data_IF_048037469321
#
_entry.id   IF_048037469321
#
_cell.length_a   1.000
_cell.length_b   1.000
_cell.length_c   1.000
_cell.angle_alpha   90.00
_cell.angle_beta   90.00
_cell.angle_gamma   90.00
#
_symmetry.space_group_name_H-M   'P 1'
#
loop_
_entity.id
_entity.type
_entity.pdbx_description
1 polymer ?
#
# COMPACT_ATOMS: atom_id res chain seq x y z
N UNK A 1 10.50 -12.12 13.28
CA UNK A 1 9.81 -11.21 14.78
C UNK A 1 9.78 -12.34 15.22
N UNK A 2 9.73 -12.00 16.76
CA UNK A 2 9.57 -13.25 17.68
C UNK A 2 7.99 -14.16 17.51
N UNK A 3 8.08 -14.96 17.49
CA UNK A 3 6.65 -16.24 17.60
C UNK A 3 6.86 -16.51 15.78
N UNK A 4 6.99 -15.88 14.84
CA UNK A 4 7.53 -16.34 13.54
C UNK A 4 8.57 -17.38 13.46
N UNK A 5 8.04 -18.87 12.91
CA UNK A 5 9.11 -19.79 12.56
C UNK A 5 10.05 -19.48 11.99
N UNK A 6 11.51 -19.81 12.17
CA UNK A 6 12.80 -19.41 11.55
C UNK A 6 12.68 -19.64 9.74
N UNK A 7 12.33 -21.01 9.40
CA UNK A 7 12.10 -21.36 8.30
C UNK A 7 10.79 -20.35 7.32
N UNK A 8 10.20 -19.96 8.00
CA UNK A 8 8.87 -18.76 7.08
C UNK A 8 9.54 -17.66 7.42
N UNK A 9 10.65 -17.21 8.30
CA UNK A 9 11.03 -15.56 8.49
C UNK A 9 12.22 -15.95 7.24
N UNK A 10 12.91 -16.80 6.85
CA UNK A 10 14.50 -16.92 6.14
C UNK A 10 13.87 -16.45 4.54
N UNK A 11 12.11 -16.18 4.56
CA UNK A 11 11.94 -16.28 2.81
C UNK A 11 11.53 -14.83 3.02
N UNK A 12 11.54 -13.42 3.94
CA UNK A 12 11.74 -12.33 4.13
C UNK A 12 13.10 -11.41 3.91
N UNK A 13 13.32 -10.59 3.21
CA UNK A 13 14.63 -9.95 3.37
C UNK A 13 13.71 -8.71 3.75
N UNK A 14 14.65 -7.96 4.44
CA UNK A 14 14.13 -6.64 4.96
C UNK A 14 15.56 -5.64 4.25
N UNK A 15 14.72 -4.83 3.61
CA UNK A 15 16.26 -3.52 3.23
C UNK A 15 15.57 -2.28 4.04
N UNK A 16 16.75 -1.22 4.12
CA UNK A 16 16.17 -0.40 4.89
C UNK A 16 15.95 0.63 4.06
N UNK A 17 14.44 1.40 4.54
CA UNK A 17 13.64 2.51 3.91
C UNK A 17 14.59 3.53 3.12
N UNK A 18 14.29 4.04 1.72
CA UNK A 18 14.86 5.11 1.45
C UNK A 18 16.14 5.35 0.83
N UNK A 19 16.74 3.16 1.01
CA UNK A 19 18.12 3.45 0.53
C UNK A 19 17.58 2.72 -0.70
N UNK A 20 18.25 3.45 -1.94
CA UNK A 20 18.46 3.17 -3.31
C UNK A 20 19.58 2.18 -3.64
N UNK A 21 20.36 2.16 -2.79
CA UNK A 21 21.86 1.53 -3.06
C UNK A 21 21.27 0.41 -2.29
N UNK A 22 20.95 0.34 -1.70
CA UNK A 22 20.28 -1.54 -0.85
C UNK A 22 19.89 -1.96 -1.63
N UNK A 23 18.79 -1.39 -2.05
CA UNK A 23 17.67 -2.25 -2.95
C UNK A 23 18.13 -2.52 -4.45
N UNK A 24 18.85 -1.98 -4.93
CA UNK A 24 19.72 -1.71 -6.21
C UNK A 24 20.95 -3.41 -5.80
N UNK A 25 21.40 -3.24 -4.69
CA UNK A 25 22.59 -4.24 -4.93
C UNK A 25 21.95 -5.12 -4.16
N UNK A 26 20.66 -5.73 -3.61
CA UNK A 26 19.80 -6.63 -3.35
C UNK A 26 19.46 -7.35 -4.73
N UNK A 27 19.38 -5.99 -5.60
CA UNK A 27 17.98 -6.69 -7.06
C UNK A 27 19.36 -7.52 -7.55
N UNK A 28 20.43 -6.77 -8.21
CA UNK A 28 22.00 -7.49 -8.29
C UNK A 28 22.41 -8.78 -8.16
N UNK A 29 22.18 -8.95 -7.00
CA UNK A 29 22.66 -10.81 -6.37
C UNK A 29 21.52 -11.60 -6.65
N UNK A 30 20.29 -11.47 -6.12
CA UNK A 30 19.24 -12.55 -6.22
C UNK A 30 18.01 -11.56 -6.59
N UNK A 31 17.53 -10.45 -7.47
CA UNK A 31 16.42 -10.13 -8.39
C UNK A 31 15.49 -11.58 -8.86
N UNK A 32 16.02 -11.95 -9.49
CA UNK A 32 15.35 -12.99 -9.95
C UNK A 32 14.66 -14.36 -9.26
N UNK A 33 14.87 -14.18 -7.83
CA UNK A 33 14.57 -15.05 -6.79
C UNK A 33 13.48 -14.32 -6.12
N UNK A 34 12.98 -12.80 -6.41
CA UNK A 34 12.26 -12.22 -5.10
C UNK A 34 11.23 -11.81 -6.10
N UNK A 35 9.89 -12.72 -5.50
CA UNK A 35 9.02 -12.72 -5.84
C UNK A 35 7.94 -11.71 -5.83
N UNK A 36 8.43 -10.76 -4.72
CA UNK A 36 7.78 -9.26 -4.65
C UNK A 36 8.33 -8.51 -3.69
N UNK A 37 7.86 -7.46 -3.83
CA UNK A 37 8.37 -6.15 -2.77
C UNK A 37 6.75 -5.57 -2.36
N UNK A 38 6.81 -5.42 -1.08
CA UNK A 38 5.64 -4.84 0.03
C UNK A 38 6.46 -3.76 0.44
N UNK A 39 5.46 -2.72 0.02
CA UNK A 39 5.92 -0.94 0.48
C UNK A 39 4.81 -0.07 1.20
N UNK A 40 5.30 0.27 2.14
CA UNK A 40 4.25 1.32 2.92
C UNK A 40 4.75 2.93 2.16
N UNK A 41 3.92 3.51 0.80
CA UNK A 41 4.84 4.62 -0.05
C UNK A 41 5.12 5.13 1.20
N UNK A 42 4.49 5.59 2.13
CA UNK A 42 4.40 6.76 3.17
C UNK A 42 4.51 5.95 4.24
N UNK A 43 5.91 5.25 5.12
CA UNK A 43 5.71 4.74 6.35
C UNK A 43 5.25 5.45 7.35
N UNK A 44 4.35 4.90 7.84
CA UNK A 44 3.38 5.14 9.17
C UNK A 44 3.55 4.03 10.38
N UNK A 45 4.65 2.99 10.47
CA UNK A 45 4.38 2.35 11.63
C UNK A 45 5.76 2.78 12.07
N UNK A 46 7.04 3.20 11.41
CA UNK A 46 8.31 3.70 12.15
C UNK A 46 7.98 4.93 11.93
N UNK A 47 7.09 5.91 12.51
CA UNK A 47 6.89 6.90 12.58
C UNK A 47 6.27 7.76 10.84
N UNK A 48 5.78 9.21 10.41
CA UNK A 48 5.95 9.49 9.31
C UNK A 48 6.82 9.58 8.53
N UNK A 49 7.01 9.23 7.64
CA UNK A 49 8.57 8.83 6.97
C UNK A 49 8.01 9.05 5.18
N UNK A 50 8.12 10.08 4.81
CA UNK A 50 8.18 10.28 3.64
C UNK A 50 9.41 9.54 2.70
N UNK A 51 9.02 9.06 1.65
CA UNK A 51 9.77 8.62 0.36
C UNK A 51 10.91 9.88 -0.09
N UNK A 52 11.84 9.86 -0.11
CA UNK A 52 12.55 10.42 -1.01
C UNK A 52 12.88 10.39 -2.47
N UNK A 53 12.82 11.44 -2.89
CA UNK A 53 13.05 11.48 -4.61
C UNK A 53 13.54 10.25 -5.23
N UNK A 54 13.07 9.53 -5.91
CA UNK A 54 13.88 8.54 -6.68
C UNK A 54 13.09 7.16 -5.78
N UNK A 55 13.27 7.17 -4.83
CA UNK A 55 13.45 5.41 -4.13
C UNK A 55 12.09 5.42 -4.95
N UNK A 56 10.62 5.25 -4.56
CA UNK A 56 9.20 4.66 -5.39
C UNK A 56 9.82 4.28 -6.60
N UNK A 57 10.51 5.54 -7.68
CA UNK A 57 10.86 5.47 -8.75
C UNK A 57 11.58 4.06 -8.99
N UNK A 58 12.46 3.61 -7.80
CA UNK A 58 13.83 2.34 -8.10
C UNK A 58 12.94 1.45 -7.71
N UNK A 59 12.13 1.22 -7.10
CA UNK A 59 10.98 0.00 -6.36
C UNK A 59 10.52 -0.19 -8.00
N UNK A 60 9.93 0.84 -8.27
CA UNK A 60 8.71 0.60 -9.74
C UNK A 60 10.05 -0.23 -10.85
N UNK A 61 11.07 0.41 -10.83
CA UNK A 61 12.04 -0.18 -12.05
C UNK A 61 13.14 -1.53 -12.42
N UNK A 62 13.00 -2.03 -10.49
CA UNK A 62 13.90 -2.62 -10.26
C UNK A 62 12.79 -4.47 -10.16
N UNK A 63 11.67 -3.59 -10.19
CA UNK A 63 10.15 -4.61 -10.44
C UNK A 63 10.10 -5.00 -11.78
N UNK A 64 9.96 -4.09 -12.63
CA UNK A 64 9.89 -4.01 -13.61
C UNK A 64 10.81 -4.80 -14.80
N UNK A 65 12.28 -5.09 -14.37
CA UNK A 65 13.37 -5.31 -14.76
C UNK A 65 13.63 -7.00 -14.66
N UNK A 66 13.02 -7.08 -13.25
CA UNK A 66 13.20 -8.95 -12.60
C UNK A 66 12.01 -9.71 -12.65
N UNK A 67 10.47 -8.71 -13.20
CA UNK A 67 9.31 -9.47 -13.52
C UNK A 67 8.87 -9.62 -11.64
N UNK A 68 9.76 -9.06 -10.47
CA UNK A 68 8.90 -8.92 -9.22
C UNK A 68 7.77 -8.20 -9.17
N UNK A 69 6.69 -8.66 -8.13
CA UNK A 69 5.28 -8.01 -8.12
C UNK A 69 5.96 -6.77 -7.04
N UNK A 70 5.11 -5.92 -7.66
CA UNK A 70 5.42 -4.61 -6.52
C UNK A 70 4.02 -4.16 -5.44
N UNK A 71 3.94 -4.87 -4.68
CA UNK A 71 3.05 -3.94 -3.60
C UNK A 71 2.78 -3.10 -2.90
N UNK A 72 1.34 -2.11 -3.11
CA UNK A 72 1.69 -0.77 -1.97
C UNK A 72 1.07 -1.10 -0.92
N UNK A 73 1.33 -0.88 -0.02
CA UNK A 73 0.47 -1.30 1.20
C UNK A 73 -0.43 0.39 1.67
N UNK A 74 -1.24 0.56 0.80
CA UNK A 74 -2.21 1.95 1.41
C UNK A 74 -3.33 1.53 2.51
N UNK A 75 -2.86 0.61 3.28
CA UNK A 75 -3.66 1.02 4.40
C UNK A 75 -3.71 2.33 5.39
N UNK A 76 -2.72 2.73 5.39
CA UNK A 76 -2.35 4.56 5.48
C UNK A 76 -2.74 5.18 4.91
N UNK A 77 -2.37 5.02 3.75
CA UNK A 77 -2.52 6.62 2.83
C UNK A 77 -3.39 6.35 1.45
N UNK A 78 -4.24 5.00 1.55
CA UNK A 78 -5.38 5.14 0.45
C UNK A 78 -6.14 5.75 0.76
N UNK A 79 -7.01 6.78 0.02
CA UNK A 79 -7.87 8.07 0.35
C UNK A 79 -7.72 8.59 1.14
N UNK A 80 -6.23 8.83 1.70
CA UNK A 80 -6.18 9.37 2.58
C UNK A 80 -5.07 10.71 2.09
N UNK A 81 -3.96 10.39 1.69
CA UNK A 81 -3.15 11.72 0.81
C UNK A 81 -3.59 12.35 -0.84
N UNK A 82 -4.29 11.64 -0.99
CA UNK A 82 -5.34 11.97 -2.82
C UNK A 82 -6.09 10.98 -2.74
N UNK A 83 -7.17 11.46 -3.54
CA UNK A 83 -8.53 9.86 -3.45
C UNK A 83 -7.48 8.90 -4.29
N UNK A 84 -7.09 8.55 -5.39
CA UNK A 84 -6.09 7.66 -5.67
C UNK A 84 -4.94 7.38 -4.91
N UNK A 85 -4.93 7.81 -3.46
CA UNK A 85 -3.84 7.60 -2.52
C UNK A 85 -2.16 7.63 -3.10
N UNK A 86 -1.66 7.11 -2.56
CA UNK A 86 -0.01 7.17 -2.79
C UNK A 86 0.00 7.29 -4.55
N UNK A 87 -0.23 6.32 -5.21
CA UNK A 87 -0.60 5.82 -6.17
C UNK A 87 -0.78 6.98 -7.16
N UNK A 88 -1.64 8.18 -7.43
CA UNK A 88 -1.87 9.17 -7.34
C UNK A 88 -0.61 10.47 -7.26
N UNK A 89 -0.20 10.30 -5.80
CA UNK A 89 0.08 11.84 -5.68
C UNK A 89 1.84 11.52 -5.54
N UNK A 90 2.17 10.60 -5.50
CA UNK A 90 3.78 10.16 -6.23
C UNK A 90 3.21 9.83 -7.99
N UNK A 91 2.59 9.25 -8.78
CA UNK A 91 2.46 8.94 -9.55
C UNK A 91 3.47 7.71 -10.11
N UNK A 92 2.93 6.69 -9.40
CA UNK A 92 3.73 5.25 -8.88
C UNK A 92 2.59 4.48 -9.47
N UNK A 93 2.63 3.37 -10.08
CA UNK A 93 1.23 2.07 -10.49
C UNK A 93 1.79 0.99 -9.82
N UNK A 94 1.40 0.48 -9.09
CA UNK A 94 2.10 -0.98 -8.33
C UNK A 94 1.00 -1.65 -9.10
N UNK A 95 1.55 -3.22 -9.11
CA UNK A 95 1.17 -4.20 -9.31
C UNK A 95 -0.22 -4.93 -8.69
N UNK A 96 0.12 -4.61 -7.39
CA UNK A 96 -1.14 -5.02 -6.01
C UNK A 96 -0.69 -3.84 -4.80
N UNK A 97 -2.11 -3.48 -4.33
CA UNK A 97 -2.27 -2.62 -3.38
C UNK A 97 -3.66 -3.34 -2.50
N UNK A 98 -2.52 -2.92 -1.12
CA UNK A 98 -3.79 -3.71 0.05
C UNK A 98 -4.32 -2.20 0.67
N UNK A 99 -5.57 -2.13 1.05
CA UNK A 99 -6.26 -1.32 1.27
C UNK A 99 -6.73 -1.31 3.08
N UNK A 100 -7.43 -0.31 3.60
CA UNK A 100 -8.29 -0.59 5.17
C UNK A 100 -8.33 0.77 5.61
N UNK A 101 -8.28 0.75 7.12
CA UNK A 101 -8.54 2.28 7.58
C UNK A 101 -9.90 2.82 7.12
N UNK A 102 -9.24 4.03 6.37
CA UNK A 102 -10.47 4.46 5.46
C UNK A 102 -11.92 3.64 4.90
N UNK A 103 -11.11 2.93 4.29
CA UNK A 103 -12.42 1.97 3.21
C UNK A 103 -13.39 1.72 4.12
N UNK A 104 -13.38 1.30 5.32
CA UNK A 104 -13.98 0.59 6.33
C UNK A 104 -15.02 1.90 7.07
N UNK A 105 -15.19 2.99 7.01
CA UNK A 105 -15.49 4.41 7.35
C UNK A 105 -15.49 4.37 8.89
N UNK A 106 -14.69 3.88 9.78
CA UNK A 106 -14.38 3.61 11.43
C UNK A 106 -14.34 2.34 11.74
N UNK A 107 -15.02 1.45 10.43
CA UNK A 107 -15.28 -0.36 10.80
C UNK A 107 -14.82 -1.23 10.20
N UNK A 108 -14.17 -2.50 11.09
CA UNK A 108 -12.78 -3.32 10.37
C UNK A 108 -12.99 -3.34 9.07
N UNK A 109 -12.57 -3.65 7.99
CA UNK A 109 -12.19 -3.41 6.82
C UNK A 109 -10.64 -3.92 6.40
N UNK A 110 -10.52 -4.74 5.74
CA UNK A 110 -9.08 -5.14 4.70
C UNK A 110 -10.03 -5.58 3.28
N UNK A 111 -9.18 -4.73 2.49
CA UNK A 111 -9.09 -5.01 1.09
C UNK A 111 -7.77 -5.19 0.28
N UNK A 112 -7.75 -5.79 -0.81
CA UNK A 112 -6.41 -5.89 -1.62
C UNK A 112 -6.97 -6.35 -3.46
N UNK A 113 -5.94 -5.80 -4.06
CA UNK A 113 -6.39 -5.80 -5.32
C UNK A 113 -5.19 -5.32 -6.22
N UNK A 114 -5.51 -5.27 -7.70
CA UNK A 114 -4.33 -4.87 -8.83
C UNK A 114 -4.87 -5.27 -9.90
N UNK A 115 -3.39 -5.47 -10.80
CA UNK A 115 -3.67 -6.02 -12.01
C UNK A 115 -4.16 -7.29 -11.98
N UNK A 116 -4.99 -7.64 -13.10
CA UNK A 116 -6.39 -8.28 -13.58
C UNK A 116 -5.51 -10.33 -13.67
N UNK A 117 -4.85 -9.87 -13.98
CA UNK A 117 -3.64 -11.19 -14.36
C UNK A 117 -2.98 -11.60 -13.21
N UNK A 118 -2.88 -10.96 -11.79
CA UNK A 118 -2.46 -11.68 -10.86
C UNK A 118 -3.87 -12.20 -9.67
N UNK A 119 -4.76 -11.26 -9.97
CA UNK A 119 -5.99 -11.20 -9.12
C UNK A 119 -6.70 -12.42 -9.76
N UNK A 120 -6.58 -12.77 -10.84
CA UNK A 120 -7.40 -14.14 -11.51
C UNK A 120 -6.86 -15.42 -11.16
N UNK A 121 -5.82 -15.47 -10.59
CA UNK A 121 -5.21 -16.65 -9.57
C UNK A 121 -6.11 -16.63 -7.94
N UNK A 122 -6.56 -15.77 -7.21
CA UNK A 122 -7.55 -15.94 -6.18
C UNK A 122 -8.81 -16.51 -6.65
N UNK A 123 -9.62 -17.71 -5.57
CA UNK A 123 -10.83 -18.41 -6.01
C UNK A 123 -11.74 -17.09 -5.88
N UNK A 124 -12.71 -17.54 -6.96
CA UNK A 124 -13.09 -18.64 -7.26
C UNK A 124 -12.05 -19.09 -9.12
N UNK A 125 -11.81 -17.94 -9.28
CA UNK A 125 -11.17 -17.86 -10.60
C UNK A 125 -10.18 -18.76 -11.22
N UNK A 126 -9.20 -18.65 -9.81
CA UNK A 126 -8.48 -19.48 -9.58
C UNK A 126 -7.82 -20.22 -7.85
N UNK A 127 -6.40 -20.79 -7.82
CA UNK A 127 -6.71 -21.58 -7.03
C UNK A 127 -5.91 -21.43 -5.51
N UNK A 128 -5.88 -19.60 -5.82
CA UNK A 128 -5.06 -19.73 -4.19
C UNK A 128 -6.45 -19.43 -3.77
N UNK A 129 -6.80 -20.28 -2.45
CA UNK A 129 -8.04 -19.70 -1.81
C UNK A 129 -7.70 -18.57 -0.86
N UNK A 130 -9.09 -17.78 -0.81
CA UNK A 130 -8.56 -16.56 0.48
C UNK A 130 -10.31 -16.36 0.53
N UNK A 131 -10.29 -16.59 2.42
CA UNK A 131 -11.42 -15.96 2.58
C UNK A 131 -11.55 -15.26 4.55
N UNK A 132 -12.61 -15.17 4.65
CA UNK A 132 -12.87 -13.98 6.04
C UNK A 132 -14.40 -14.42 6.16
N UNK A 133 -14.63 -14.74 7.94
CA UNK A 133 -15.75 -14.37 8.31
C UNK A 133 -17.08 -13.20 7.84
N UNK A 134 -16.25 -12.01 7.99
CA UNK A 134 -16.31 -10.83 8.16
C UNK A 134 -16.48 -10.18 7.24
N UNK A 135 -15.88 -10.68 5.59
CA UNK A 135 -15.55 -10.23 4.72
C UNK A 135 -16.55 -9.65 4.05
N UNK A 136 -17.04 -8.60 3.66
CA UNK A 136 -18.36 -8.06 2.84
C UNK A 136 -19.68 -7.66 3.60
N UNK A 137 -19.27 -8.02 5.26
CA UNK A 137 -20.65 -7.69 6.10
C UNK A 137 -21.04 -6.53 6.08
N UNK A 138 -22.53 -6.13 5.93
CA UNK A 138 -23.24 -5.51 5.58
C UNK A 138 -23.23 -4.25 5.93
N UNK A 139 -23.09 -4.25 7.79
CA UNK A 139 -22.22 -2.98 8.51
C UNK A 139 -21.37 -1.97 7.75
N UNK A 140 -20.22 -3.04 8.03
CA UNK A 140 -18.54 -2.38 7.25
C UNK A 140 -18.78 -1.97 6.05
N UNK A 141 -19.97 -2.55 5.08
CA UNK A 141 -19.84 -1.91 3.63
C UNK A 141 -20.16 -0.71 3.68
N UNK A 142 -21.67 -0.63 4.08
CA UNK A 142 -22.67 0.90 4.70
C UNK A 142 -21.76 1.50 5.10
N UNK A 143 -21.16 1.54 6.16
CA UNK A 143 -20.26 3.12 6.79
C UNK A 143 -18.72 2.90 5.87
N UNK A 144 -18.20 2.41 5.18
CA UNK A 144 -17.37 2.43 4.14
C UNK A 144 -17.76 3.28 2.64
N UNK A 145 -19.06 3.13 2.47
CA UNK A 145 -19.58 3.62 1.15
C UNK A 145 -20.14 4.91 1.69
N UNK A 146 -20.82 5.05 2.59
CA UNK A 146 -20.67 6.45 3.16
C UNK A 146 -19.84 7.53 3.47
N UNK A 147 -18.47 6.96 3.48
CA UNK A 147 -17.54 7.73 3.54
C UNK A 147 -16.69 8.20 2.55
N UNK A 148 -16.87 6.63 2.00
CA UNK A 148 -16.07 6.83 0.19
C UNK A 148 -16.73 7.97 -0.18
N UNK A 149 -17.89 8.35 -0.54
CA UNK A 149 -19.02 8.86 -0.98
C UNK A 149 -18.69 10.50 -0.21
N UNK A 150 -18.63 10.58 0.64
CA UNK A 150 -18.18 11.66 1.18
C UNK A 150 -17.01 12.12 0.93
N UNK A 151 -15.82 11.46 0.93
CA UNK A 151 -14.38 12.20 0.55
C UNK A 151 -14.22 11.97 -0.73
N UNK A 152 -15.21 11.68 -2.06
CA UNK A 152 -15.13 11.65 -3.83
C UNK A 152 -15.75 13.21 -3.67
N UNK A 153 -16.67 13.34 -2.90
CA UNK A 153 -16.44 15.14 -3.00
C UNK A 153 -16.17 15.91 -3.82
N UNK A 154 -16.18 16.65 -4.58
CA UNK A 154 -15.55 17.82 -5.27
C UNK A 154 -15.13 18.59 -4.48
N UNK A 155 -13.17 18.77 -4.70
CA UNK A 155 -13.02 19.96 -3.23
C UNK A 155 -12.84 19.11 -1.76
N UNK A 156 -13.03 18.23 -1.45
CA UNK A 156 -12.96 17.66 0.09
C UNK A 156 -11.32 17.73 0.22
N UNK A 157 -10.08 16.81 -0.81
CA UNK A 157 -8.81 16.94 -0.30
C UNK A 157 -8.43 18.33 -0.56
N UNK A 158 -8.59 19.38 -1.10
CA UNK A 158 -8.11 20.95 -1.03
C UNK A 158 -8.60 21.17 0.29
N UNK A 159 -10.04 21.28 0.49
CA UNK A 159 -10.16 21.67 1.79
C UNK A 159 -9.56 21.20 3.31
N UNK A 160 -9.07 19.69 3.24
CA UNK A 160 -8.70 19.21 4.38
C UNK A 160 -7.06 19.49 3.97
N UNK A 161 -6.27 19.33 2.84
CA UNK A 161 -4.94 20.02 2.80
C UNK A 161 -5.28 21.64 3.48
N UNK A 162 -5.60 22.40 3.11
CA UNK A 162 -5.71 23.98 3.56
C UNK A 162 -5.62 24.06 5.39
N UNK A 163 -6.96 23.12 5.99
CA UNK A 163 -6.98 22.51 7.32
C UNK A 163 -5.73 22.18 7.74
N UNK A 164 -4.90 21.15 7.09
CA UNK A 164 -3.53 20.36 7.67
C UNK A 164 -2.80 22.03 7.00
N UNK A 165 -2.10 22.84 6.58
CA UNK A 165 -1.67 23.77 6.55
C UNK A 165 -1.79 25.06 7.04
N UNK A 166 -2.84 25.22 7.83
CA UNK A 166 -3.35 26.02 8.58
C UNK A 166 -2.75 25.47 10.27
N UNK A 167 -2.92 24.06 10.37
CA UNK A 167 -2.03 23.18 12.03
C UNK A 167 -0.51 23.70 12.08
N UNK A 168 -0.63 23.26 10.38
CA UNK A 168 1.52 23.26 10.54
C UNK A 168 1.76 24.40 10.84
N UNK A 169 1.62 25.58 10.03
CA UNK A 169 1.57 27.08 9.92
C UNK A 169 1.51 27.45 11.79
N UNK A 170 0.77 26.82 12.77
CA UNK A 170 0.92 27.18 13.86
C UNK A 170 1.59 26.62 15.14
N UNK A 171 1.93 25.49 14.51
CA UNK A 171 3.26 24.54 15.13
C UNK A 171 4.67 25.11 14.80
N UNK A 172 4.92 26.03 14.05
CA UNK A 172 6.11 26.58 13.57
C UNK A 172 5.94 27.79 14.37
#
# INVERSE_FOLDING_TARGET
SPGVPAALAEHTITLTYNDIDNVRECFKQIGDQIACIIVEPVAGNMNCIPPQPGFLECLREVCDENGTVLIFDEVMTGFRVALGGAQERFNIKPDLTTLGKIIGGGMPVGAFGGKKEIMSHISPLGPVYQAGTLSGNPLAMAAGIALLDSISEPGFHDALFAKVDKLCAGLE
#
